data_IF_752541304781
#
_entry.id   IF_752541304781
#
_cell.length_a   1.000
_cell.length_b   1.000
_cell.length_c   1.000
_cell.angle_alpha   90.00
_cell.angle_beta   90.00
_cell.angle_gamma   90.00
#
_symmetry.space_group_name_H-M   'P 1'
#
loop_
_entity.id
_entity.type
_entity.pdbx_description
1 polymer ?
#
# COMPACT_ATOMS: atom_id res chain seq x y z
N UNK A 1 -9.36 9.56 -3.60
CA UNK A 1 -7.82 10.28 -3.23
C UNK A 1 -7.70 11.23 -3.92
N UNK A 2 -7.98 11.09 -5.06
CA UNK A 2 -7.18 11.95 -6.71
C UNK A 2 -7.42 13.77 -6.67
N UNK A 3 -8.58 13.18 -6.28
CA UNK A 3 -9.53 15.05 -6.69
C UNK A 3 -10.47 14.67 -7.73
N UNK A 4 -10.70 15.60 -8.51
CA UNK A 4 -12.07 15.89 -9.49
C UNK A 4 -11.74 17.21 -10.09
N UNK A 5 -11.94 17.74 -11.54
CA UNK A 5 -11.95 18.33 -12.13
C UNK A 5 -10.72 19.40 -12.51
N UNK A 6 -10.65 20.24 -12.55
CA UNK A 6 -9.40 21.23 -12.90
C UNK A 6 -8.21 20.76 -11.79
N UNK A 7 -8.79 20.22 -10.85
CA UNK A 7 -7.79 20.18 -9.44
C UNK A 7 -7.64 18.80 -9.86
N UNK A 8 -7.75 17.83 -10.48
CA UNK A 8 -7.22 16.35 -10.25
C UNK A 8 -5.75 16.57 -10.35
N UNK A 9 -5.26 15.20 -9.99
CA UNK A 9 -4.16 14.55 -9.49
C UNK A 9 -3.56 14.45 -10.70
N UNK A 10 -2.37 15.12 -11.00
CA UNK A 10 -2.20 14.76 -12.92
C UNK A 10 -1.16 13.36 -12.33
N UNK A 11 -0.71 13.38 -11.56
CA UNK A 11 -0.12 11.78 -10.74
C UNK A 11 -0.73 10.06 -10.90
N UNK A 12 -2.11 10.83 -11.37
CA UNK A 12 -3.05 9.16 -10.66
C UNK A 12 -2.61 8.32 -11.62
N UNK A 13 -2.64 8.74 -13.11
CA UNK A 13 -2.08 7.63 -13.96
C UNK A 13 -0.63 6.80 -13.58
N UNK A 14 0.36 7.42 -13.02
CA UNK A 14 1.50 6.86 -12.74
C UNK A 14 1.46 6.28 -11.07
N UNK A 15 0.78 6.58 -10.24
CA UNK A 15 0.14 6.02 -9.18
C UNK A 15 -0.48 5.09 -9.07
N UNK A 16 -1.50 5.12 -9.81
CA UNK A 16 -1.72 3.87 -10.19
C UNK A 16 -1.22 2.99 -10.75
N UNK A 17 -0.20 3.01 -11.67
CA UNK A 17 0.90 2.18 -12.64
C UNK A 17 1.14 1.44 -11.12
N UNK A 18 2.03 2.10 -10.17
CA UNK A 18 2.29 1.91 -9.78
C UNK A 18 2.23 0.80 -8.79
N UNK A 19 0.78 1.21 -7.80
CA UNK A 19 0.29 0.47 -7.07
C UNK A 19 -0.44 -1.05 -8.20
N UNK A 20 -0.55 -0.90 -9.06
CA UNK A 20 -0.93 -1.93 -9.51
C UNK A 20 -0.18 -3.16 -10.29
N UNK A 21 1.45 -2.56 -10.33
CA UNK A 21 2.86 -3.44 -10.73
C UNK A 21 3.41 -4.14 -9.36
N UNK A 22 3.07 -3.11 -8.45
CA UNK A 22 3.79 -3.53 -6.95
C UNK A 22 3.20 -4.50 -6.46
N UNK A 23 1.44 -4.31 -6.27
CA UNK A 23 0.67 -5.39 -5.34
C UNK A 23 0.57 -6.46 -6.43
N UNK A 24 1.06 -6.53 -7.76
CA UNK A 24 0.46 -8.03 -8.08
C UNK A 24 2.00 -8.81 -7.70
N UNK A 25 3.63 -7.85 -8.08
CA UNK A 25 4.30 -8.48 -7.94
C UNK A 25 4.54 -9.07 -6.77
N UNK A 26 4.01 -8.40 -5.63
CA UNK A 26 4.28 -9.22 -3.80
C UNK A 26 3.84 -10.07 -4.36
N UNK A 27 2.43 -10.22 -4.73
CA UNK A 27 0.99 -11.03 -4.26
C UNK A 27 1.65 -12.65 -4.83
N UNK A 28 2.47 -12.42 -6.37
CA UNK A 28 3.12 -13.65 -6.88
C UNK A 28 4.46 -14.33 -6.30
N UNK A 29 5.29 -13.56 -5.86
CA UNK A 29 6.63 -13.61 -6.01
C UNK A 29 6.63 -13.87 -3.94
N UNK A 30 6.00 -13.50 -3.21
CA UNK A 30 6.20 -13.66 -1.78
C UNK A 30 5.03 -14.22 -1.34
N UNK A 31 5.11 -14.97 -0.63
CA UNK A 31 4.06 -15.07 0.84
C UNK A 31 4.11 -14.36 1.93
N UNK A 32 3.23 -13.48 2.57
CA UNK A 32 3.40 -12.48 3.61
C UNK A 32 2.31 -12.88 4.62
N UNK A 33 2.79 -12.12 5.70
CA UNK A 33 1.75 -12.53 6.91
C UNK A 33 1.83 -11.29 7.64
N UNK A 34 1.32 -10.74 8.36
CA UNK A 34 1.44 -9.39 9.59
C UNK A 34 2.56 -10.27 10.73
N UNK A 35 3.36 -9.35 10.71
CA UNK A 35 4.41 -10.05 11.94
C UNK A 35 3.85 -9.80 13.76
N UNK A 36 2.84 -8.80 13.87
CA UNK A 36 1.90 -8.65 14.90
C UNK A 36 0.68 -8.67 14.58
N UNK A 37 -0.14 -10.39 14.50
CA UNK A 37 -1.46 -9.84 14.58
C UNK A 37 -2.35 -9.56 15.17
N UNK A 38 -2.18 -8.75 16.51
CA UNK A 38 -2.98 -8.07 17.27
C UNK A 38 -2.75 -6.45 17.31
N UNK A 39 -2.10 -6.30 16.81
CA UNK A 39 -1.42 -4.99 16.43
C UNK A 39 -1.52 -4.33 14.57
N UNK A 40 -2.30 -4.43 14.00
CA UNK A 40 -2.13 -5.01 12.94
C UNK A 40 -1.09 -3.10 11.72
N UNK A 41 -2.44 -1.79 12.13
CA UNK A 41 -2.08 -0.69 11.92
C UNK A 41 -2.22 0.53 12.56
N UNK A 42 -1.55 1.31 12.72
CA UNK A 42 -1.74 2.42 13.18
C UNK A 42 -1.93 3.85 11.99
N UNK A 43 -3.15 4.52 12.14
CA UNK A 43 -2.70 5.39 11.95
C UNK A 43 -2.89 6.90 12.26
N UNK A 44 -1.64 7.80 11.70
CA UNK A 44 -1.12 8.73 12.40
C UNK A 44 -1.74 9.81 12.05
N UNK A 45 -2.25 10.25 10.80
CA UNK A 45 -2.62 11.38 10.15
C UNK A 45 -4.26 11.36 9.78
N UNK A 46 -5.10 12.34 9.97
CA UNK A 46 -6.13 12.34 9.96
C UNK A 46 -6.62 12.70 8.50
N UNK A 47 -5.49 13.59 7.79
CA UNK A 47 -5.47 14.27 6.40
C UNK A 47 -5.32 13.38 5.29
N UNK A 48 -4.30 12.66 5.45
CA UNK A 48 -3.93 11.63 4.88
C UNK A 48 -3.14 10.58 5.66
N UNK A 49 -3.76 9.31 4.91
CA UNK A 49 -3.96 8.00 5.15
C UNK A 49 -2.97 7.40 5.46
N UNK A 50 -1.55 7.85 6.59
CA UNK A 50 -0.59 7.38 6.88
C UNK A 50 0.09 6.42 7.59
N UNK A 51 0.15 5.29 7.41
CA UNK A 51 0.07 3.94 8.24
C UNK A 51 1.51 4.04 8.93
N UNK A 52 1.29 3.70 10.32
CA UNK A 52 2.67 2.99 10.84
C UNK A 52 2.33 1.70 11.86
N UNK A 53 3.39 0.70 11.64
CA UNK A 53 3.47 -0.69 12.35
C UNK A 53 2.72 -1.43 11.70
N UNK A 54 2.77 -1.36 10.30
CA UNK A 54 2.32 -2.25 9.51
C UNK A 54 3.61 -3.35 9.07
N UNK A 55 4.04 -3.65 10.04
CA UNK A 55 5.03 -4.86 9.58
C UNK A 55 4.68 -6.15 9.03
N UNK A 56 5.85 -6.46 7.91
CA UNK A 56 5.10 -7.70 7.25
C UNK A 56 6.41 -8.86 7.58
N UNK A 57 6.13 -9.98 7.76
CA UNK A 57 6.81 -11.15 7.51
C UNK A 57 7.17 -11.69 6.16
N UNK A 58 8.13 -11.99 5.02
CA UNK A 58 8.22 -12.13 3.81
C UNK A 58 8.66 -13.59 3.68
N UNK A 59 8.00 -14.35 2.85
CA UNK A 59 9.07 -15.07 2.38
C UNK A 59 8.89 -15.77 0.26
N UNK A 60 10.09 -15.47 0.25
CA UNK A 60 10.09 -16.05 -1.47
C UNK A 60 9.21 -17.00 -1.86
N UNK A 61 8.33 -17.05 -2.52
CA UNK A 61 7.91 -17.63 -3.28
C UNK A 61 8.33 -18.51 -4.38
N UNK A 62 8.39 -20.04 -4.44
CA UNK A 62 9.35 -20.65 -5.58
C UNK A 62 8.64 -20.61 -6.76
#
# INVERSE_FOLDING_TARGET
>A
PFGSGRFLCLGKHIAMIELHKTIVAIMRNFDFAMADPMRAVDDVLHNVHQQKNMNLVFTARE
#
